data_IF_872574176739
#
_entry.id   IF_872574176739
#
_cell.length_a   1.000
_cell.length_b   1.000
_cell.length_c   1.000
_cell.angle_alpha   90.00
_cell.angle_beta   90.00
_cell.angle_gamma   90.00
#
_symmetry.space_group_name_H-M   'P 1'
#
loop_
_entity.id
_entity.type
_entity.pdbx_description
1 polymer ?
#
# COMPACT_ATOMS: atom_id res chain seq x y z
N UNK A 1 70.39 -1.90 37.43
CA UNK A 1 69.27 -2.19 35.58
C UNK A 1 67.56 -2.22 36.33
N UNK A 2 67.06 -0.98 36.31
CA UNK A 2 65.65 -1.23 35.88
C UNK A 2 64.89 -1.28 35.40
N UNK A 3 64.02 -2.54 35.17
CA UNK A 3 62.91 -2.35 34.06
C UNK A 3 61.74 -1.37 34.15
N UNK A 4 61.58 -0.22 33.23
CA UNK A 4 60.36 0.75 33.42
C UNK A 4 59.21 -0.49 32.75
N UNK A 5 58.24 -0.47 33.80
CA UNK A 5 56.93 -0.91 33.68
C UNK A 5 56.19 -0.33 32.29
N UNK A 6 55.93 -0.68 31.13
CA UNK A 6 54.48 -0.67 30.30
C UNK A 6 53.39 -0.94 31.30
N UNK A 7 52.77 0.83 30.81
CA UNK A 7 51.22 1.08 31.15
C UNK A 7 50.89 0.70 30.09
N UNK A 8 49.69 -0.37 30.18
CA UNK A 8 48.54 -0.79 29.33
C UNK A 8 47.71 0.65 29.25
N UNK A 9 47.18 0.87 27.91
CA UNK A 9 46.32 1.87 27.84
C UNK A 9 44.54 1.64 28.38
N UNK A 10 43.86 2.08 29.39
CA UNK A 10 42.55 1.34 29.51
C UNK A 10 41.91 2.01 28.02
N UNK A 11 41.23 0.67 28.22
CA UNK A 11 40.17 0.84 27.33
C UNK A 11 39.14 1.46 27.92
N UNK A 12 38.98 3.02 27.72
CA UNK A 12 37.46 3.31 28.21
C UNK A 12 36.92 2.99 27.20
N UNK A 13 35.73 2.30 27.71
CA UNK A 13 34.61 1.17 27.40
C UNK A 13 33.51 2.62 27.33
N UNK A 14 33.73 3.63 26.20
CA UNK A 14 32.31 4.26 25.60
C UNK A 14 31.16 3.65 26.21
N UNK A 15 30.07 4.52 27.08
CA UNK A 15 28.97 3.82 27.42
C UNK A 15 28.37 3.96 25.60
N UNK A 16 27.51 3.12 24.95
CA UNK A 16 27.10 2.63 23.53
C UNK A 16 26.85 4.59 22.94
N UNK A 17 26.74 4.91 21.88
CA UNK A 17 27.27 6.63 21.55
C UNK A 17 25.73 6.36 21.33
N UNK A 18 24.74 7.25 21.29
CA UNK A 18 23.74 7.87 20.53
C UNK A 18 23.43 7.35 19.74
N UNK A 19 24.39 7.53 18.47
CA UNK A 19 24.39 6.60 17.33
C UNK A 19 23.91 5.53 17.09
N UNK A 20 24.20 4.40 17.79
CA UNK A 20 23.71 3.05 17.75
C UNK A 20 22.24 2.95 18.17
N UNK A 21 21.95 3.55 19.24
CA UNK A 21 20.15 3.98 19.43
C UNK A 21 19.12 4.14 18.46
N UNK A 22 19.90 5.13 17.83
CA UNK A 22 19.02 5.67 16.41
C UNK A 22 18.82 5.30 15.10
N UNK A 23 19.75 4.36 14.55
CA UNK A 23 19.77 3.09 13.82
C UNK A 23 18.58 2.04 13.76
N UNK A 24 18.81 1.89 15.91
CA UNK A 24 17.82 0.82 15.79
C UNK A 24 16.36 1.30 15.31
N UNK A 25 16.04 2.44 15.81
CA UNK A 25 14.50 2.82 16.09
C UNK A 25 13.91 3.22 14.48
N UNK A 26 15.07 3.78 13.31
CA UNK A 26 14.69 4.13 12.22
C UNK A 26 14.31 2.66 11.02
N UNK A 27 14.85 1.25 11.81
CA UNK A 27 14.37 0.26 11.02
C UNK A 27 13.28 0.06 11.67
N UNK A 28 12.55 0.24 13.05
CA UNK A 28 11.27 0.16 13.44
C UNK A 28 10.04 0.65 12.81
N UNK A 29 10.14 1.95 12.95
CA UNK A 29 9.14 2.54 12.04
C UNK A 29 8.52 2.60 10.53
N UNK A 30 10.21 2.06 9.76
CA UNK A 30 10.03 1.50 8.48
C UNK A 30 9.19 0.04 7.97
N UNK A 31 9.55 -0.82 9.34
CA UNK A 31 8.74 -1.90 9.30
C UNK A 31 7.37 -2.16 9.51
N UNK A 32 6.52 -1.03 10.09
CA UNK A 32 5.46 -0.75 10.23
C UNK A 32 4.81 -0.80 8.69
N UNK A 33 5.10 0.45 8.09
CA UNK A 33 5.08 0.98 6.98
C UNK A 33 5.44 -0.12 5.62
N UNK A 34 6.19 -0.99 5.72
CA UNK A 34 6.64 -2.50 4.98
C UNK A 34 5.62 -3.19 5.00
N UNK A 35 5.36 -3.37 6.17
CA UNK A 35 4.48 -4.45 6.82
C UNK A 35 2.75 -3.85 5.67
N UNK A 36 2.57 -2.76 6.31
CA UNK A 36 0.89 -2.26 5.79
C UNK A 36 1.22 -2.61 3.93
N UNK A 37 2.18 -1.86 3.37
CA UNK A 37 2.40 -1.97 2.15
C UNK A 37 2.37 -2.99 1.07
N UNK A 38 3.09 -4.15 1.71
CA UNK A 38 3.55 -5.51 1.60
C UNK A 38 1.93 -6.52 1.73
N UNK A 39 1.46 -6.27 3.06
CA UNK A 39 -0.17 -6.82 3.03
C UNK A 39 -1.07 -6.42 1.98
N UNK A 40 -0.99 -4.91 1.70
CA UNK A 40 -1.64 -4.05 0.58
C UNK A 40 -1.50 -5.00 -0.66
N UNK A 41 0.46 -4.95 -1.31
CA UNK A 41 0.59 -5.48 -2.14
C UNK A 41 -0.17 -6.85 -2.63
N UNK A 42 -0.04 -8.07 -1.50
CA UNK A 42 -0.35 -9.27 -1.43
C UNK A 42 -1.61 -9.36 -1.90
N UNK A 43 -2.35 -8.62 -0.68
CA UNK A 43 -3.92 -8.51 -1.30
C UNK A 43 -4.31 -8.55 -2.94
N UNK A 44 -3.28 -7.27 -3.50
CA UNK A 44 -3.98 -6.74 -4.42
C UNK A 44 -3.39 -7.99 -5.26
N UNK A 45 -2.57 -8.18 -5.25
CA UNK A 45 -1.83 -10.15 -6.23
C UNK A 45 -2.82 -11.26 -5.81
N UNK A 46 -3.34 -11.50 -4.89
CA UNK A 46 -4.37 -12.57 -4.46
C UNK A 46 -5.44 -12.16 -5.51
N UNK A 47 -6.35 -10.48 -5.60
CA UNK A 47 -7.29 -10.31 -6.58
C UNK A 47 -6.81 -10.75 -7.79
N UNK A 48 -5.60 -10.50 -8.35
CA UNK A 48 -5.31 -10.54 -9.87
C UNK A 48 -5.45 -11.69 -9.90
N UNK A 49 -4.92 -13.14 -9.07
CA UNK A 49 -4.90 -14.33 -9.37
C UNK A 49 -6.37 -14.95 -9.37
N UNK A 50 -6.81 -14.48 -8.53
CA UNK A 50 -8.45 -14.76 -8.80
C UNK A 50 -9.08 -14.29 -9.54
N UNK A 51 -8.86 -13.77 -10.41
CA UNK A 51 -9.30 -12.70 -11.85
C UNK A 51 -8.95 -13.68 -12.52
N UNK A 52 -7.49 -13.74 -12.56
CA UNK A 52 -7.02 -14.76 -13.95
C UNK A 52 -8.10 -15.89 -13.97
N UNK A 53 -8.13 -16.73 -12.34
CA UNK A 53 -9.11 -17.82 -12.45
C UNK A 53 -10.28 -17.65 -12.74
N UNK A 54 -10.63 -16.51 -12.71
CA UNK A 54 -12.37 -16.63 -13.43
C UNK A 54 -11.99 -16.24 -14.99
N UNK A 55 -10.83 -15.67 -15.67
CA UNK A 55 -11.16 -15.44 -16.66
C UNK A 55 -11.08 -16.92 -17.17
N UNK A 56 -9.90 -17.98 -16.82
CA UNK A 56 -9.14 -18.67 -17.55
C UNK A 56 -10.47 -20.36 -17.06
N UNK A 57 -11.48 -20.03 -16.30
CA UNK A 57 -12.34 -20.74 -16.16
C UNK A 57 -13.44 -20.49 -17.45
N UNK A 58 -13.74 -19.36 -17.32
CA UNK A 58 -14.58 -18.60 -18.59
C UNK A 58 -14.16 -19.29 -20.20
N UNK A 59 -13.06 -19.49 -20.25
CA UNK A 59 -12.10 -20.02 -21.39
C UNK A 59 -12.73 -20.96 -21.67
N UNK A 60 -11.92 -22.37 -20.78
CA UNK A 60 -12.09 -23.60 -20.43
C UNK A 60 -13.57 -24.15 -20.44
N UNK A 61 -14.97 -23.05 -20.46
CA UNK A 61 -16.43 -23.63 -20.13
C UNK A 61 -16.83 -24.19 -21.28
N UNK A 62 -17.28 -25.32 -21.10
CA UNK A 62 -17.96 -26.31 -22.51
C UNK A 62 -19.28 -25.25 -23.12
N UNK A 63 -19.98 -24.45 -21.92
CA UNK A 63 -21.00 -23.20 -22.21
C UNK A 63 -20.99 -22.69 -23.25
N UNK A 64 -19.42 -22.31 -23.66
CA UNK A 64 -19.29 -21.18 -24.25
C UNK A 64 -18.36 -20.24 -23.28
N UNK A 65 -17.54 -19.28 -24.53
CA UNK A 65 -17.24 -18.13 -23.51
C UNK A 65 -17.98 -16.88 -22.48
N UNK A 66 -18.58 -17.09 -22.73
CA UNK A 66 -19.82 -16.19 -22.26
C UNK A 66 -20.78 -16.74 -20.88
N UNK A 67 -20.51 -16.27 -19.68
CA UNK A 67 -21.01 -17.26 -18.64
C UNK A 67 -23.00 -16.85 -18.50
N UNK A 68 -23.68 -17.81 -18.76
CA UNK A 68 -25.42 -17.38 -18.58
C UNK A 68 -25.93 -17.08 -17.02
N UNK A 69 -24.97 -17.67 -15.87
CA UNK A 69 -24.79 -17.76 -14.67
C UNK A 69 -23.60 -17.36 -13.87
N UNK A 70 -23.95 -16.42 -12.67
CA UNK A 70 -22.73 -15.86 -12.50
C UNK A 70 -21.96 -17.39 -11.19
N UNK A 71 -22.96 -18.38 -10.67
CA UNK A 71 -23.12 -19.25 -10.29
C UNK A 71 -22.55 -20.59 -10.77
N UNK A 72 -22.61 -20.79 -11.65
CA UNK A 72 -21.95 -21.91 -12.25
C UNK A 72 -21.11 -22.10 -13.47
N UNK A 73 -20.44 -22.83 -13.36
CA UNK A 73 -20.10 -24.24 -12.43
C UNK A 73 -19.27 -23.37 -10.95
N UNK A 74 -19.68 -24.00 -9.69
CA UNK A 74 -19.05 -23.96 -8.19
C UNK A 74 -18.10 -23.26 -7.90
N UNK A 75 -16.89 -23.93 -8.64
CA UNK A 75 -15.68 -23.30 -9.05
C UNK A 75 -15.44 -21.92 -9.06
N UNK A 76 -16.13 -21.13 -10.17
CA UNK A 76 -15.96 -19.70 -10.20
C UNK A 76 -16.72 -19.21 -8.93
N UNK A 77 -17.80 -19.70 -8.41
CA UNK A 77 -18.19 -18.78 -7.15
C UNK A 77 -16.69 -18.64 -6.37
N UNK A 78 -15.93 -19.96 -5.78
CA UNK A 78 -15.20 -19.69 -5.14
C UNK A 78 -14.20 -18.91 -5.46
N UNK A 79 -13.62 -18.81 -6.70
CA UNK A 79 -12.88 -17.50 -7.42
C UNK A 79 -13.18 -16.34 -7.26
N UNK A 80 -14.58 -16.11 -7.26
CA UNK A 80 -15.17 -14.46 -6.94
C UNK A 80 -15.41 -14.38 -5.71
N UNK A 81 -15.93 -15.24 -4.24
CA UNK A 81 -15.46 -15.28 -3.65
C UNK A 81 -13.89 -14.70 -2.68
N UNK A 82 -12.81 -15.46 -3.66
CA UNK A 82 -11.64 -15.20 -3.39
C UNK A 82 -11.22 -13.70 -3.38
N UNK A 83 -11.58 -13.32 -5.00
CA UNK A 83 -11.32 -12.51 -5.67
C UNK A 83 -12.17 -10.66 -4.37
N UNK A 84 -13.75 -10.92 -4.14
CA UNK A 84 -13.95 -9.74 -3.48
C UNK A 84 -13.00 -9.77 -1.87
N UNK A 85 -12.62 -11.27 -1.48
CA UNK A 85 -11.81 -11.14 -0.18
C UNK A 85 -10.83 -10.41 -0.38
N UNK A 86 -9.75 -10.84 -1.41
CA UNK A 86 -8.89 -9.72 -1.77
C UNK A 86 -8.83 -8.46 -1.95
N UNK A 87 -10.48 -7.95 -2.54
CA UNK A 87 -10.72 -6.73 -3.10
C UNK A 87 -10.90 -5.89 -1.86
N UNK A 88 -11.44 -6.21 -0.70
CA UNK A 88 -12.16 -5.74 0.86
C UNK A 88 -10.75 -5.72 1.31
N UNK A 89 -9.89 -6.99 1.37
CA UNK A 89 -8.53 -6.44 2.18
C UNK A 89 -7.28 -5.58 2.07
N UNK A 90 -7.81 -5.16 0.36
CA UNK A 90 -7.15 -3.97 -0.73
C UNK A 90 -6.99 -2.95 -0.01
N UNK A 91 -8.47 -2.97 -0.06
CA UNK A 91 -9.43 -1.23 0.12
C UNK A 91 -9.33 -1.42 1.87
N UNK A 92 -9.30 -2.01 2.21
CA UNK A 92 -9.26 -1.67 3.97
C UNK A 92 -7.45 -0.91 4.65
N UNK A 93 -6.88 -1.79 3.96
CA UNK A 93 -5.39 -1.17 3.68
C UNK A 93 -5.17 -0.12 3.40
N UNK A 94 -5.96 0.29 2.33
CA UNK A 94 -5.33 1.52 1.90
C UNK A 94 -5.98 2.52 3.29
N UNK A 95 -7.21 2.59 3.53
CA UNK A 95 -7.75 3.12 4.89
C UNK A 95 -6.47 3.22 6.52
N UNK A 96 -5.87 1.70 6.62
CA UNK A 96 -4.74 1.75 7.66
C UNK A 96 -4.03 2.45 7.06
N UNK A 97 -3.39 2.33 5.70
CA UNK A 97 -2.23 3.20 5.00
C UNK A 97 -2.60 4.82 5.28
N UNK A 98 -3.65 5.34 5.53
CA UNK A 98 -4.22 6.75 5.21
C UNK A 98 -4.31 7.19 6.83
N UNK A 99 -4.64 6.27 7.29
CA UNK A 99 -4.83 6.20 9.42
C UNK A 99 -3.49 6.16 9.54
N UNK A 100 -2.65 5.46 9.34
CA UNK A 100 -0.98 5.42 9.85
C UNK A 100 -0.25 6.75 9.38
N UNK A 101 -0.16 7.42 8.45
CA UNK A 101 0.30 8.45 7.61
C UNK A 101 -0.41 9.68 8.92
N UNK A 102 -1.59 10.01 9.07
CA UNK A 102 -2.38 11.17 10.11
C UNK A 102 -1.28 10.32 11.68
N UNK A 103 -1.44 9.33 11.69
CA UNK A 103 -1.19 8.66 12.76
C UNK A 103 0.38 9.18 13.31
N UNK A 104 1.11 8.96 12.30
CA UNK A 104 2.90 8.97 12.32
C UNK A 104 2.87 10.44 12.16
N UNK A 105 2.23 11.74 11.92
CA UNK A 105 2.27 12.84 11.74
C UNK A 105 2.07 13.65 13.00
N UNK A 106 0.66 12.93 13.85
CA UNK A 106 0.65 13.59 15.88
C UNK A 106 1.49 14.11 16.10
N UNK A 107 2.11 13.00 16.26
CA UNK A 107 4.01 13.30 17.19
C UNK A 107 4.38 12.02 16.63
N UNK A 108 5.52 12.81 15.62
CA UNK A 108 6.66 12.22 14.86
C UNK A 108 7.84 11.87 15.72
N UNK A 109 7.94 11.69 17.49
CA UNK A 109 9.16 11.62 17.78
C UNK A 109 8.75 10.24 18.53
N UNK A 110 7.23 10.67 19.26
CA UNK A 110 6.96 9.22 19.85
C UNK A 110 6.70 8.11 19.03
N UNK A 111 6.17 8.22 17.53
CA UNK A 111 5.91 7.34 16.85
C UNK A 111 7.48 6.68 16.23
N UNK A 112 8.50 7.43 16.13
CA UNK A 112 9.79 7.19 15.45
C UNK A 112 10.39 6.62 16.48
N UNK A 113 10.34 7.02 18.12
CA UNK A 113 10.71 5.87 19.15
C UNK A 113 9.99 4.52 19.38
N UNK A 114 8.58 4.84 18.64
CA UNK A 114 7.93 3.03 18.81
C UNK A 114 8.35 2.37 18.58
N UNK A 115 8.33 0.71 19.81
CA UNK A 115 8.86 -0.27 19.16
C UNK A 115 7.55 -0.88 18.40
N UNK A 116 8.12 -1.71 17.02
CA UNK A 116 7.55 -2.25 16.19
C UNK A 116 5.91 -3.25 17.31
N UNK A 117 5.48 -2.90 17.25
CA UNK A 117 3.83 -3.31 17.60
C UNK A 117 3.37 -4.22 16.49
N UNK A 118 3.46 -5.58 16.96
CA UNK A 118 3.12 -6.92 15.82
C UNK A 118 1.79 -6.68 16.64
N UNK A 119 1.62 -7.16 17.70
CA UNK A 119 0.40 -7.88 17.71
C UNK A 119 -1.12 -6.70 17.21
N UNK A 120 -0.96 -5.32 17.44
CA UNK A 120 -1.93 -4.81 17.35
C UNK A 120 -2.17 -4.75 15.57
N UNK A 121 -0.82 -4.99 14.61
CA UNK A 121 -0.64 -4.60 13.56
C UNK A 121 -1.77 -6.44 13.06
N UNK A 122 -1.33 -7.77 13.43
CA UNK A 122 -1.90 -8.80 13.32
C UNK A 122 -3.27 -8.95 13.87
N UNK A 123 -4.01 -8.08 14.85
CA UNK A 123 -5.32 -7.23 15.33
C UNK A 123 -6.00 -7.00 14.11
N UNK A 124 -5.49 -5.67 13.79
CA UNK A 124 -6.19 -4.91 12.58
C UNK A 124 -6.13 -6.08 11.68
N UNK A 125 -5.08 -6.74 11.06
CA UNK A 125 -5.02 -7.67 9.76
C UNK A 125 -6.45 -8.69 10.16
N UNK A 126 -6.63 -9.17 11.51
CA UNK A 126 -7.25 -10.58 11.75
C UNK A 126 -9.03 -9.75 11.68
N UNK A 127 -8.97 -8.55 11.67
CA UNK A 127 -10.15 -7.55 11.92
C UNK A 127 -10.77 -7.51 10.17
N UNK A 128 -9.61 -7.16 10.07
CA UNK A 128 -9.83 -6.96 8.08
C UNK A 128 -10.50 -8.41 7.12
N UNK A 129 -9.48 -9.31 7.39
CA UNK A 129 -9.73 -10.35 6.87
C UNK A 129 -11.36 -10.89 7.42
N UNK A 130 -11.49 -11.09 8.55
CA UNK A 130 -12.84 -11.40 9.34
C UNK A 130 -14.03 -10.69 8.65
N UNK A 131 -13.93 -9.04 8.36
CA UNK A 131 -14.76 -8.46 7.84
C UNK A 131 -14.60 -8.52 6.22
N UNK A 132 -13.63 -9.30 5.59
CA UNK A 132 -13.55 -9.31 4.01
C UNK A 132 -14.44 -10.85 3.76
N UNK A 133 -13.92 -12.10 4.54
CA UNK A 133 -15.15 -13.15 4.74
C UNK A 133 -16.55 -12.82 4.52
N UNK A 134 -17.10 -11.79 5.67
CA UNK A 134 -18.37 -11.86 6.29
C UNK A 134 -19.07 -10.57 4.56
N UNK A 135 -18.07 -9.51 4.38
CA UNK A 135 -18.59 -9.11 3.23
C UNK A 135 -18.48 -10.17 2.29
N UNK A 136 -17.97 -10.46 1.45
CA UNK A 136 -17.85 -12.08 0.49
C UNK A 136 -19.25 -12.74 0.74
N UNK A 137 -19.17 -13.72 2.21
CA UNK A 137 -20.78 -13.99 2.27
C UNK A 137 -21.75 -13.34 1.86
N UNK A 138 -21.99 -11.64 2.33
CA UNK A 138 -23.25 -11.45 2.36
C UNK A 138 -23.30 -10.69 0.62
N UNK A 139 -22.42 -10.70 -0.12
CA UNK A 139 -22.54 -10.95 -2.06
C UNK A 139 -22.74 -11.69 -2.24
N UNK A 140 -22.14 -13.07 -1.69
CA UNK A 140 -22.75 -14.23 -2.30
C UNK A 140 -23.58 -14.99 -1.63
N UNK A 141 -24.49 -14.69 -0.75
CA UNK A 141 -25.48 -15.05 -0.33
C UNK A 141 -26.57 -14.60 -1.25
N UNK A 142 -27.74 -15.38 -1.19
CA UNK A 142 -28.72 -14.43 -2.17
C UNK A 142 -29.32 -13.16 -1.28
N UNK A 143 -29.54 -13.07 -0.28
CA UNK A 143 -30.64 -11.80 0.36
C UNK A 143 -29.40 -10.72 0.28
N UNK A 144 -28.39 -10.26 0.11
CA UNK A 144 -27.60 -9.26 1.03
C UNK A 144 -26.93 -8.68 -0.52
N UNK A 145 -26.81 -8.84 -1.33
CA UNK A 145 -25.54 -8.71 -2.82
C UNK A 145 -25.67 -7.17 -2.63
N UNK A 146 -26.73 -6.24 -2.45
CA UNK A 146 -26.83 -4.57 -2.88
C UNK A 146 -26.24 -4.52 -1.90
N UNK A 147 -26.53 -4.63 -0.42
CA UNK A 147 -25.90 -4.34 1.03
C UNK A 147 -24.07 -4.00 1.16
N UNK A 148 -23.59 -5.56 0.75
CA UNK A 148 -22.46 -5.93 0.30
C UNK A 148 -21.87 -4.49 -0.96
N UNK A 149 -22.18 -4.74 -1.93
CA UNK A 149 -22.06 -3.64 -3.19
C UNK A 149 -21.74 -2.15 -2.35
N UNK A 150 -23.33 -1.81 -1.64
CA UNK A 150 -22.94 -0.61 -0.74
C UNK A 150 -21.46 -0.05 0.00
N UNK A 151 -21.77 -0.98 1.01
CA UNK A 151 -20.55 -1.04 2.01
C UNK A 151 -19.07 -0.77 1.11
N UNK A 152 -18.28 -1.55 0.00
CA UNK A 152 -17.42 -1.18 -0.73
C UNK A 152 -17.78 0.33 -1.21
N UNK A 153 -18.96 0.70 -1.54
CA UNK A 153 -18.51 2.06 -2.28
C UNK A 153 -18.73 3.11 -1.26
N UNK A 154 -18.80 2.50 0.21
CA UNK A 154 -18.55 3.65 1.28
C UNK A 154 -17.17 3.33 1.63
N UNK A 155 -16.73 2.50 1.50
CA UNK A 155 -15.14 2.00 2.26
C UNK A 155 -14.59 2.51 0.70
N UNK A 156 -14.41 2.52 -0.44
CA UNK A 156 -13.49 3.16 -1.46
C UNK A 156 -14.37 4.70 -1.22
N UNK A 157 -14.97 5.46 -1.41
CA UNK A 157 -15.15 6.39 -0.65
C UNK A 157 -14.65 7.37 0.81
N UNK A 158 -14.43 6.34 1.54
CA UNK A 158 -13.91 6.83 3.01
C UNK A 158 -12.25 6.66 2.32
N UNK A 159 -11.97 5.51 1.84
CA UNK A 159 -10.47 5.71 1.75
C UNK A 159 -9.61 6.99 0.67
N UNK A 160 -10.37 7.67 -0.36
CA UNK A 160 -10.38 9.18 -0.90
C UNK A 160 -10.50 9.93 0.26
N UNK A 161 -11.72 9.99 0.73
CA UNK A 161 -11.83 10.80 1.88
C UNK A 161 -10.79 11.36 2.87
N UNK A 162 -10.46 10.02 3.53
CA UNK A 162 -9.31 10.11 4.44
C UNK A 162 -8.13 10.53 4.07
N UNK A 163 -7.74 10.01 2.83
CA UNK A 163 -6.58 10.74 2.04
C UNK A 163 -6.17 12.45 2.13
N UNK A 164 -7.13 12.98 1.20
CA UNK A 164 -7.63 13.96 1.49
C UNK A 164 -6.91 14.67 2.63
N UNK A 165 -7.77 14.48 3.37
CA UNK A 165 -7.66 14.50 4.84
C UNK A 165 -6.04 14.14 5.42
N UNK A 166 -5.60 13.28 4.97
CA UNK A 166 -3.92 13.12 5.25
C UNK A 166 -3.27 13.98 4.85
N UNK A 167 -3.67 14.23 3.72
CA UNK A 167 -2.81 15.81 2.98
C UNK A 167 -2.87 16.43 3.58
N UNK A 168 -3.93 17.23 3.88
CA UNK A 168 -4.31 18.58 4.80
C UNK A 168 -3.40 18.76 6.09
N UNK A 169 -3.72 17.25 6.50
CA UNK A 169 -3.09 17.27 7.95
C UNK A 169 -1.64 17.40 8.14
N UNK A 170 -1.21 16.24 7.19
CA UNK A 170 0.54 16.41 7.00
C UNK A 170 0.66 17.57 6.65
N UNK A 171 0.79 18.54 5.89
CA UNK A 171 0.61 19.50 5.08
C UNK A 171 0.50 20.38 6.64
N UNK A 172 -0.51 21.02 7.09
CA UNK A 172 -0.54 22.08 8.09
C UNK A 172 0.33 21.18 9.24
N UNK A 173 0.05 20.23 9.80
CA UNK A 173 1.56 19.89 10.58
C UNK A 173 2.91 20.14 10.41
N UNK A 174 3.70 19.61 8.97
CA UNK A 174 4.48 19.92 8.89
C UNK A 174 4.81 21.76 8.49
N UNK A 175 3.76 22.46 8.53
CA UNK A 175 4.16 24.29 8.79
C UNK A 175 4.41 24.60 10.39
N UNK A 176 3.28 23.19 11.45
CA UNK A 176 3.31 23.76 12.74
C UNK A 176 4.88 23.12 13.44
N UNK A 177 5.42 22.50 12.79
CA UNK A 177 6.83 22.27 13.04
C UNK A 177 8.17 22.71 12.41
N UNK A 178 7.98 23.39 11.62
CA UNK A 178 8.83 23.82 11.04
C UNK A 178 9.74 25.20 12.04
N UNK A 179 10.98 24.83 12.04
CA UNK A 179 11.79 25.61 12.75
C UNK A 179 12.01 25.40 13.93
N UNK A 180 10.96 24.26 15.13
CA UNK A 180 10.45 24.09 16.04
C UNK A 180 10.86 22.54 16.60
N UNK A 181 10.92 21.48 15.62
CA UNK A 181 10.65 20.25 16.25
C UNK A 181 12.64 19.80 15.69
N UNK A 182 12.97 18.44 15.81
CA UNK A 182 14.13 17.88 15.59
C UNK A 182 14.13 17.56 14.12
N UNK A 183 14.87 17.41 13.57
CA UNK A 183 15.29 17.03 11.69
C UNK A 183 14.35 16.01 11.18
N UNK A 184 14.62 14.75 12.39
CA UNK A 184 13.64 13.20 12.45
C UNK A 184 12.33 13.37 12.38
N UNK A 185 11.88 14.13 13.19
CA UNK A 185 10.17 14.11 13.17
C UNK A 185 9.48 15.31 11.73
N UNK A 186 10.93 16.26 11.51
CA UNK A 186 10.23 16.48 10.34
C UNK A 186 10.13 16.22 9.06
N UNK A 187 11.33 15.43 9.20
CA UNK A 187 11.27 14.21 7.97
C UNK A 187 10.32 13.18 8.23
N UNK A 188 9.88 12.60 9.19
CA UNK A 188 8.65 11.93 9.41
C UNK A 188 7.74 12.31 8.58
N UNK A 189 7.07 13.46 9.15
CA UNK A 189 6.20 14.46 8.30
C UNK A 189 5.99 14.72 6.94
N UNK A 190 7.13 15.33 6.71
CA UNK A 190 7.59 15.09 5.17
C UNK A 190 7.44 14.19 4.38
N UNK A 191 7.88 13.01 4.75
CA UNK A 191 7.33 11.55 4.42
C UNK A 191 6.05 11.34 4.03
N UNK A 192 5.14 11.82 5.28
CA UNK A 192 3.79 10.99 5.08
C UNK A 192 3.32 11.73 4.11
N UNK A 193 3.57 13.54 3.99
CA UNK A 193 2.65 14.03 3.19
C UNK A 193 3.23 13.76 1.70
N UNK A 194 4.14 13.63 1.22
CA UNK A 194 4.80 13.57 0.07
C UNK A 194 4.14 11.97 -0.17
N UNK A 195 3.52 10.81 0.24
CA UNK A 195 3.34 10.03 -0.20
C UNK A 195 1.70 10.25 -0.15
N UNK A 196 1.01 10.71 0.73
CA UNK A 196 -0.66 11.07 0.84
C UNK A 196 -0.53 11.77 -0.67
N UNK A 197 0.45 13.12 -0.70
CA UNK A 197 0.49 14.13 -2.11
C UNK A 197 0.27 12.70 -3.37
N UNK A 198 1.07 12.07 -3.52
CA UNK A 198 1.41 11.06 -4.36
C UNK A 198 0.23 10.44 -4.49
N UNK A 199 -0.49 9.78 -3.85
CA UNK A 199 -1.69 8.62 -3.72
C UNK A 199 -2.66 9.55 -4.11
N UNK A 200 -3.47 10.94 -4.28
CA UNK A 200 -3.78 11.15 -4.65
C UNK A 200 -4.68 11.22 -5.65
N UNK A 201 -4.01 11.31 -6.93
CA UNK A 201 -4.32 10.93 -8.22
C UNK A 201 -4.53 9.68 -8.07
N UNK A 202 -3.72 8.60 -7.70
CA UNK A 202 -4.21 7.17 -7.46
C UNK A 202 -6.11 7.04 -7.14
N UNK A 203 -6.03 7.36 -5.81
CA UNK A 203 -7.37 7.23 -5.87
C UNK A 203 -8.40 7.95 -6.51
N UNK A 204 -7.94 9.57 -6.92
CA UNK A 204 -8.99 9.70 -7.73
C UNK A 204 -9.41 8.81 -8.51
N UNK A 205 -8.48 8.72 -9.68
CA UNK A 205 -8.50 7.95 -10.87
C UNK A 205 -9.11 6.26 -10.24
N UNK A 206 -8.65 5.98 -9.49
CA UNK A 206 -9.48 4.65 -8.68
C UNK A 206 -10.54 4.44 -8.53
N UNK A 207 -10.97 5.29 -7.55
CA UNK A 207 -12.67 5.79 -7.37
C UNK A 207 -13.52 5.99 -8.47
N UNK A 208 -13.20 7.00 -9.25
CA UNK A 208 -13.99 6.95 -10.58
C UNK A 208 -13.94 6.02 -11.49
N UNK A 209 -13.10 4.82 -11.37
CA UNK A 209 -13.27 3.47 -11.99
C UNK A 209 -14.16 2.58 -11.32
N UNK A 210 -13.80 2.46 -10.34
CA UNK A 210 -14.32 1.51 -9.36
C UNK A 210 -15.68 1.66 -9.01
N UNK A 211 -16.18 3.29 -8.80
CA UNK A 211 -17.53 4.06 -8.65
C UNK A 211 -18.59 3.40 -10.01
N UNK A 212 -18.26 3.66 -11.15
CA UNK A 212 -18.59 3.51 -12.14
C UNK A 212 -18.92 1.77 -12.43
N UNK A 213 -17.86 1.49 -11.99
CA UNK A 213 -18.43 -0.12 -11.94
C UNK A 213 -19.22 -1.24 -11.01
N UNK A 214 -18.95 -0.51 -10.08
CA UNK A 214 -19.92 -0.48 -8.80
C UNK A 214 -21.39 -0.44 -8.98
N UNK A 215 -21.59 0.91 -9.72
CA UNK A 215 -23.03 1.60 -10.31
C UNK A 215 -23.02 0.90 -11.25
N UNK A 216 -22.25 0.69 -12.18
CA UNK A 216 -23.35 -0.70 -13.05
C UNK A 216 -23.28 -1.71 -12.63
N UNK A 217 -22.79 -2.82 -11.52
CA UNK A 217 -23.03 -4.07 -10.71
C UNK A 217 -24.26 -3.66 -10.22
N UNK A 218 -24.27 -2.33 -9.38
CA UNK A 218 -25.66 -2.36 -8.01
C UNK A 218 -27.35 -2.35 -9.28
N UNK A 219 -26.74 -1.41 -10.48
CA UNK A 219 -27.74 -1.41 -11.37
C UNK A 219 -28.38 -2.95 -12.07
N UNK A 220 -27.43 -3.20 -12.14
CA UNK A 220 -27.90 -4.92 -13.22
C UNK A 220 -27.87 -5.71 -11.97
N UNK A 221 -27.70 -5.75 -10.95
CA UNK A 221 -28.63 -6.12 -9.43
C UNK A 221 -30.25 -6.08 -9.30
N UNK A 222 -30.44 -4.85 -9.41
CA UNK A 222 -31.72 -4.35 -9.34
C UNK A 222 -32.63 -4.60 -10.89
N UNK A 223 -32.03 -5.28 -11.90
CA UNK A 223 -32.67 -5.42 -12.87
C UNK A 223 -32.54 -6.87 -13.32
N UNK A 224 -31.87 -7.73 -12.29
CA UNK A 224 -31.45 -8.97 -12.56
C UNK A 224 -32.21 -10.04 -13.36
N UNK A 225 -33.47 -9.96 -13.27
CA UNK A 225 -34.58 -10.62 -14.19
C UNK A 225 -34.76 -10.82 -15.44
N UNK A 226 -34.58 -8.62 -15.87
CA UNK A 226 -34.46 -8.12 -17.30
C UNK A 226 -32.84 -8.80 -18.20
N UNK A 227 -31.67 -8.98 -17.37
CA UNK A 227 -30.44 -8.78 -18.37
C UNK A 227 -30.17 -10.28 -17.59
N UNK A 228 -30.69 -11.01 -17.33
CA UNK A 228 -29.76 -12.42 -17.51
C UNK A 228 -28.74 -13.13 -18.41
N UNK A 229 -29.06 -11.97 -20.09
CA UNK A 229 -28.66 -12.66 -20.92
C UNK A 229 -27.28 -12.09 -21.12
N UNK A 230 -26.95 -10.89 -20.56
CA UNK A 230 -26.30 -9.80 -20.20
C UNK A 230 -24.46 -10.17 -19.13
N UNK A 231 -25.29 -10.68 -18.57
CA UNK A 231 -24.39 -11.66 -17.10
C UNK A 231 -22.81 -11.64 -18.06
N UNK A 232 -22.46 -12.51 -18.63
CA UNK A 232 -21.28 -12.71 -19.06
C UNK A 232 -20.43 -11.02 -19.87
N UNK A 233 -21.32 -10.47 -20.29
CA UNK A 233 -20.82 -9.14 -20.73
C UNK A 233 -20.17 -8.22 -20.07
N UNK A 234 -20.89 -8.24 -18.60
CA UNK A 234 -20.88 -7.82 -17.61
C UNK A 234 -19.46 -7.80 -17.39
N UNK A 235 -19.86 -9.24 -16.76
CA UNK A 235 -18.59 -9.57 -16.03
C UNK A 235 -17.15 -9.47 -16.92
N UNK A 236 -17.10 -9.46 -18.01
CA UNK A 236 -16.03 -9.48 -19.27
C UNK A 236 -15.46 -7.75 -19.35
N UNK A 237 -17.15 -6.59 -18.73
CA UNK A 237 -16.44 -5.27 -18.95
C UNK A 237 -16.10 -4.98 -17.49
N UNK A 238 -16.36 -5.59 -16.26
CA UNK A 238 -16.32 -5.81 -14.81
C UNK A 238 -14.67 -6.13 -14.70
N UNK A 239 -14.51 -7.34 -15.15
CA UNK A 239 -13.00 -7.54 -15.28
C UNK A 239 -11.59 -6.97 -15.73
N UNK A 240 -12.32 -6.60 -17.37
CA UNK A 240 -11.15 -5.74 -17.79
C UNK A 240 -11.06 -4.86 -17.73
N UNK A 241 -11.99 -3.48 -16.47
CA UNK A 241 -12.14 -2.08 -16.16
C UNK A 241 -11.51 -2.47 -14.81
N UNK A 242 -11.33 -3.39 -14.45
CA UNK A 242 -10.46 -3.76 -12.70
C UNK A 242 -8.88 -3.78 -13.44
N UNK A 243 -8.46 -4.37 -14.19
CA UNK A 243 -7.61 -4.92 -14.20
C UNK A 243 -6.80 -3.65 -15.20
N UNK A 244 -7.27 -3.03 -16.12
CA UNK A 244 -7.10 -1.40 -16.28
C UNK A 244 -6.81 -0.49 -15.10
N UNK A 245 -7.49 -0.55 -14.10
CA UNK A 245 -7.49 0.31 -12.93
C UNK A 245 -6.58 -0.25 -12.12
N UNK A 246 -5.86 -1.05 -12.01
CA UNK A 246 -4.38 -1.42 -11.49
C UNK A 246 -3.53 -1.44 -12.04
N UNK A 247 -3.42 -1.56 -13.57
CA UNK A 247 -2.13 -0.98 -14.31
C UNK A 247 -2.22 0.34 -13.73
N UNK A 248 -3.48 1.45 -14.40
CA UNK A 248 -3.21 2.49 -14.16
C UNK A 248 -2.90 3.00 -12.72
N UNK A 249 -3.44 2.84 -11.94
CA UNK A 249 -2.90 3.04 -10.44
C UNK A 249 -1.47 2.75 -10.44
N UNK A 250 -1.22 1.58 -10.69
CA UNK A 250 0.50 1.41 -10.43
C UNK A 250 1.20 2.64 -11.13
N UNK A 251 1.09 3.00 -12.35
CA UNK A 251 1.33 3.74 -13.23
C UNK A 251 1.46 5.36 -13.10
N UNK A 252 0.00 5.46 -12.14
CA UNK A 252 -0.13 6.98 -11.53
C UNK A 252 0.85 7.43 -10.57
N UNK A 253 0.83 6.41 -9.54
CA UNK A 253 1.97 6.21 -8.36
C UNK A 253 3.23 5.86 -8.95
N UNK A 254 3.80 5.31 -9.58
CA UNK A 254 5.22 5.53 -10.19
C UNK A 254 5.51 6.76 -10.37
N UNK A 255 4.46 7.52 -11.41
CA UNK A 255 4.49 9.29 -11.90
C UNK A 255 4.85 9.95 -10.87
N UNK A 256 3.69 9.51 -10.06
CA UNK A 256 3.63 10.72 -9.24
C UNK A 256 4.41 10.85 -7.92
N UNK A 257 5.11 9.23 -7.04
CA UNK A 257 6.26 9.23 -6.51
C UNK A 257 7.70 9.60 -6.91
N UNK A 258 7.98 10.41 -6.41
CA UNK A 258 9.72 10.49 -7.26
C UNK A 258 10.91 9.31 -6.23
N UNK A 259 10.65 9.00 -5.54
CA UNK A 259 11.70 7.93 -5.07
C UNK A 259 10.74 6.52 -5.84
N UNK A 260 9.77 6.25 -6.04
CA UNK A 260 9.17 5.22 -6.49
C UNK A 260 9.69 5.34 -7.86
N UNK A 261 9.73 6.63 -9.01
CA UNK A 261 9.89 6.85 -10.08
C UNK A 261 11.21 6.42 -9.97
N UNK A 262 12.30 7.14 -9.53
CA UNK A 262 13.87 7.32 -9.29
C UNK A 262 13.70 5.51 -9.39
N UNK A 263 13.62 4.24 -8.33
CA UNK A 263 14.09 3.39 -7.75
C UNK A 263 13.52 2.05 -9.02
N UNK A 264 12.16 2.26 -9.94
CA UNK A 264 11.99 2.07 -11.30
C UNK A 264 12.47 2.24 -12.34
N UNK A 265 13.03 3.62 -12.15
CA UNK A 265 14.30 3.87 -13.86
C UNK A 265 15.66 3.20 -13.64
N UNK A 266 16.03 2.90 -12.07
CA UNK A 266 16.90 2.11 -12.02
C UNK A 266 17.10 0.76 -12.53
N UNK A 267 15.67 -0.14 -11.92
CA UNK A 267 15.45 -1.30 -12.17
C UNK A 267 15.10 -1.34 -13.89
N UNK A 268 14.62 -1.14 -14.33
CA UNK A 268 14.59 -0.60 -15.55
C UNK A 268 15.46 -0.38 -16.53
N UNK A 269 16.58 0.28 -16.26
CA UNK A 269 18.16 0.60 -16.63
C UNK A 269 18.90 -0.95 -16.39
N UNK A 270 18.52 -1.56 -15.05
CA UNK A 270 19.38 -2.87 -15.13
C UNK A 270 18.66 -3.94 -15.51
N UNK A 271 17.26 -4.10 -15.88
CA UNK A 271 16.81 -5.40 -16.61
C UNK A 271 16.75 -4.75 -18.12
N UNK A 272 17.10 -3.72 -18.89
CA UNK A 272 17.32 -3.36 -20.26
C UNK A 272 18.69 -3.17 -20.07
N UNK A 273 19.95 -2.97 -19.60
CA UNK A 273 21.50 -2.66 -19.65
C UNK A 273 22.03 -4.28 -19.10
N UNK A 274 21.03 -5.54 -19.51
CA UNK A 274 22.16 -6.64 -19.11
C UNK A 274 22.67 -7.31 -19.68
N UNK A 275 23.69 -5.83 -19.93
CA UNK A 275 24.99 -6.25 -20.05
C UNK A 275 26.38 -5.95 -19.48
N UNK A 276 25.97 -4.99 -18.47
CA UNK A 276 27.32 -4.78 -18.05
C UNK A 276 27.22 -4.99 -16.09
N UNK A 277 27.83 -6.39 -15.68
CA UNK A 277 27.67 -6.83 -14.47
C UNK A 277 28.82 -5.58 -14.06
N UNK A 278 27.96 -4.69 -13.05
CA UNK A 278 28.58 -3.59 -11.97
C UNK A 278 27.82 -4.74 -10.85
N UNK A 279 29.00 -4.79 -9.83
CA UNK A 279 29.03 -5.54 -8.53
C UNK A 279 28.08 -4.89 -7.45
N UNK A 280 27.15 -5.18 -7.35
CA UNK A 280 25.96 -3.99 -6.23
C UNK A 280 26.27 -3.86 -5.18
N UNK A 281 27.23 -4.48 -4.38
CA UNK A 281 26.68 -4.84 -2.50
C UNK A 281 27.80 -3.99 -2.05
N UNK A 282 28.72 -2.65 -2.47
CA UNK A 282 29.20 -2.10 -1.36
C UNK A 282 28.64 -0.66 -1.76
N UNK A 283 28.19 -0.30 -3.17
CA UNK A 283 27.25 1.31 -3.24
C UNK A 283 26.02 1.02 -2.84
N UNK A 284 25.17 0.33 -2.86
CA UNK A 284 23.95 0.24 -2.12
C UNK A 284 23.63 0.68 -0.33
N UNK A 285 24.82 0.34 0.55
CA UNK A 285 25.08 0.93 1.81
C UNK A 285 25.37 2.30 1.94
N UNK A 286 26.56 2.74 0.91
CA UNK A 286 27.36 4.03 0.90
C UNK A 286 26.38 4.82 0.39
N UNK A 287 25.48 4.59 -0.75
CA UNK A 287 24.35 5.28 -1.50
C UNK A 287 23.55 5.47 -0.69
N UNK A 288 22.95 4.47 0.14
CA UNK A 288 21.73 4.82 1.00
C UNK A 288 22.30 5.67 2.33
N UNK A 289 22.98 5.87 2.66
CA UNK A 289 23.83 6.78 3.91
C UNK A 289 23.92 7.87 3.32
N UNK A 290 24.39 7.84 2.08
CA UNK A 290 24.94 9.45 1.51
C UNK A 290 23.54 10.07 0.88
N UNK A 291 22.91 9.35 -0.01
CA UNK A 291 21.38 9.91 0.21
C UNK A 291 21.01 10.04 1.51
N UNK A 292 20.64 9.46 2.39
CA UNK A 292 20.42 10.05 3.84
C UNK A 292 20.96 11.36 3.82
N UNK A 293 22.50 11.49 4.05
CA UNK A 293 23.14 12.52 4.36
C UNK A 293 23.22 13.71 3.52
N UNK A 294 23.32 13.10 2.38
CA UNK A 294 22.96 14.31 1.53
C UNK A 294 21.58 14.79 1.16
N UNK A 295 20.91 14.55 1.56
CA UNK A 295 19.31 14.33 1.33
C UNK A 295 19.01 15.57 2.62
N UNK A 296 19.85 15.00 3.94
CA UNK A 296 19.77 15.77 5.34
C UNK A 296 20.49 17.23 5.19
N UNK A 297 21.84 16.83 4.26
CA UNK A 297 22.25 18.27 4.19
C UNK A 297 21.48 18.87 2.92
N UNK A 298 21.04 18.95 2.16
CA UNK A 298 20.50 19.45 1.18
C UNK A 298 19.36 20.15 1.88
N UNK A 299 18.20 19.56 2.93
CA UNK A 299 17.46 20.15 4.02
C UNK A 299 18.32 20.83 4.77
N UNK A 300 19.44 20.75 5.28
CA UNK A 300 19.40 21.40 5.79
C UNK A 300 20.76 22.74 5.32
N UNK A 301 20.86 22.42 3.93
CA UNK A 301 21.10 23.94 3.65
C UNK A 301 20.19 25.03 2.31
N UNK A 302 19.11 24.03 2.06
CA UNK A 302 17.60 24.78 1.92
C UNK A 302 17.25 25.85 3.21
N UNK A 303 17.49 25.29 3.63
CA UNK A 303 16.85 25.58 5.73
C UNK A 303 17.48 26.80 6.27
N UNK A 304 19.15 27.20 5.65
CA UNK A 304 19.94 28.97 5.86
C UNK A 304 19.12 29.68 4.95
#
# INVERSE_FOLDING_TARGET
>A
MKNPSLHSPHTLNYPNSPSQHRRRCDIWCRNLRIYLITAWCISFIGMFIAHYGIVSLNILSEKGFFPESMFEPMTRQYCYATHVLFFVCCSSFEVVIALERITSSINPMRYYNRSFAVFPLLAITGIIISLAVLLSYWMYGEDHRSIGCAFLVILDTGTVKLNFYAVHYCNRRYEEIYGKAELSARYQVKEAHTMAVAMKPVYIASYVIKFAVNFTCIFFFFFEDAFTLLTGYIEFVYTTVVAINGGLTTGLLIRSHPRIKMRFEEAKATFLCRSSRVTPDVRRVVDSVEEGNTYFSMLEQSWR
#
